data_IF_410085261819
#
_entry.id   IF_410085261819
#
_cell.length_a   1.000
_cell.length_b   1.000
_cell.length_c   1.000
_cell.angle_alpha   90.00
_cell.angle_beta   90.00
_cell.angle_gamma   90.00
#
_symmetry.space_group_name_H-M   'P 1'
#
loop_
_entity.id
_entity.type
_entity.pdbx_description
1 polymer ?
#
# COMPACT_ATOMS: atom_id res chain seq x y z
N UNK A 1 5.78 10.81 11.16
CA UNK A 1 5.66 9.57 10.62
C UNK A 1 7.20 9.75 9.91
N UNK A 2 7.40 8.15 9.72
CA UNK A 2 8.77 8.07 8.83
C UNK A 2 8.64 7.04 7.71
N UNK A 3 7.62 5.89 7.99
CA UNK A 3 7.86 4.52 7.84
C UNK A 3 6.38 4.30 7.27
N UNK A 4 5.70 3.25 6.76
CA UNK A 4 4.23 2.81 7.12
C UNK A 4 4.81 1.71 6.50
N UNK A 5 4.58 0.31 7.29
CA UNK A 5 4.33 -1.16 6.88
C UNK A 5 3.63 -1.85 6.69
N UNK A 6 2.98 -2.37 5.33
CA UNK A 6 1.68 -3.10 5.09
C UNK A 6 1.67 -4.34 5.03
N UNK A 7 0.78 -4.96 5.66
CA UNK A 7 0.52 -6.63 5.24
C UNK A 7 0.59 -7.58 4.22
N UNK A 8 -0.69 -6.63 3.31
CA UNK A 8 -1.06 -7.25 2.36
C UNK A 8 -1.40 -5.48 1.17
N UNK A 9 -2.06 -5.88 0.32
CA UNK A 9 -3.41 -4.67 -0.86
C UNK A 9 -4.34 -4.32 -0.31
N UNK A 10 -4.86 -5.08 0.43
CA UNK A 10 -6.35 -5.24 0.30
C UNK A 10 -6.60 -3.63 0.77
N UNK A 11 -8.05 -3.04 0.25
CA UNK A 11 -8.58 -1.55 0.50
C UNK A 11 -8.22 -1.36 1.92
N UNK A 12 -8.36 -2.07 3.00
CA UNK A 12 -8.77 -1.87 4.27
C UNK A 12 -7.29 -1.77 5.01
N UNK A 13 -6.22 -2.37 4.25
CA UNK A 13 -5.13 -2.42 5.06
C UNK A 13 -3.85 -1.39 4.48
N UNK A 14 -4.58 -1.22 3.28
CA UNK A 14 -3.65 -0.19 1.44
C UNK A 14 -3.81 1.21 1.69
N UNK A 15 -5.42 1.44 2.16
CA UNK A 15 -6.34 2.24 0.89
C UNK A 15 -5.61 3.47 1.49
N UNK A 16 -5.43 4.27 2.51
CA UNK A 16 -4.71 5.46 3.17
C UNK A 16 -3.21 5.65 2.85
N UNK A 17 -2.38 4.59 2.10
CA UNK A 17 -0.96 4.38 2.24
C UNK A 17 -0.59 5.92 0.84
N UNK A 18 -1.14 6.05 -0.16
CA UNK A 18 -0.79 7.15 -1.17
C UNK A 18 -0.77 8.34 -0.38
N UNK A 19 -2.46 8.53 0.26
CA UNK A 19 -2.48 9.77 0.89
C UNK A 19 -1.63 10.20 1.81
N UNK A 20 -1.11 9.06 3.00
CA UNK A 20 -0.11 9.54 3.65
C UNK A 20 1.29 9.72 2.77
N UNK A 21 1.53 9.30 2.07
CA UNK A 21 2.90 9.36 1.13
C UNK A 21 2.60 11.14 0.53
N UNK A 22 0.83 11.08 0.23
CA UNK A 22 1.11 12.67 -0.94
C UNK A 22 1.12 13.73 0.85
N UNK A 23 0.89 13.68 1.98
CA UNK A 23 0.50 14.44 2.85
C UNK A 23 2.31 14.82 3.13
N UNK A 24 2.86 13.59 3.35
CA UNK A 24 4.64 13.11 3.94
C UNK A 24 5.46 12.37 2.88
N UNK A 25 5.37 13.42 1.97
CA UNK A 25 6.97 12.39 0.83
C UNK A 25 8.09 12.19 1.02
N UNK A 26 8.19 12.14 2.39
CA UNK A 26 9.45 11.32 3.48
C UNK A 26 9.20 10.17 3.87
N UNK A 27 7.78 9.46 3.69
CA UNK A 27 7.96 8.15 4.24
C UNK A 27 7.79 7.45 3.19
N UNK A 28 8.58 6.14 4.01
CA UNK A 28 8.98 5.48 3.10
C UNK A 28 7.99 3.82 4.09
N UNK A 29 7.57 3.25 2.25
CA UNK A 29 6.36 1.98 2.49
C UNK A 29 7.00 0.68 2.16
N UNK A 30 7.21 0.15 3.21
CA UNK A 30 7.47 -1.36 2.95
C UNK A 30 6.04 -2.24 2.55
N UNK A 31 6.48 -3.08 1.77
CA UNK A 31 5.41 -4.45 1.53
C UNK A 31 6.25 -5.45 0.90
N UNK A 32 5.48 -7.21 1.35
CA UNK A 32 6.25 -7.80 0.21
C UNK A 32 6.23 -7.44 -1.36
N UNK A 33 7.25 -7.91 -2.19
CA UNK A 33 7.62 -7.58 -3.52
C UNK A 33 6.45 -7.77 -4.44
N UNK A 34 5.76 -8.61 -4.21
CA UNK A 34 4.69 -8.73 -5.04
C UNK A 34 3.12 -7.76 -4.92
N UNK A 35 3.26 -7.28 -3.77
CA UNK A 35 2.36 -6.13 -3.43
C UNK A 35 3.04 -4.71 -4.35
N UNK A 36 4.19 -4.67 -3.89
CA UNK A 36 4.65 -3.03 -4.14
C UNK A 36 4.19 -2.63 -6.05
N UNK A 37 3.99 -3.55 -6.57
CA UNK A 37 3.54 -2.96 -8.13
C UNK A 37 1.65 -2.45 -8.03
N UNK A 38 1.97 -3.20 -7.06
CA UNK A 38 -0.06 -2.32 -6.51
C UNK A 38 -0.23 -1.57 -5.68
N UNK A 39 0.76 -1.01 -5.34
CA UNK A 39 0.51 0.46 -4.83
C UNK A 39 1.11 1.23 -5.40
N UNK A 40 2.05 1.33 -6.43
CA UNK A 40 2.59 1.79 -7.41
C UNK A 40 1.46 2.28 -8.81
N UNK A 41 0.73 1.24 -9.00
CA UNK A 41 -0.34 1.64 -9.77
C UNK A 41 -1.60 0.26 -9.07
N UNK A 42 -2.47 0.80 -8.66
CA UNK A 42 -3.44 0.44 -8.28
C UNK A 42 -4.77 -0.09 -9.16
N UNK A 43 -4.32 0.42 -10.69
CA UNK A 43 -5.42 0.14 -11.33
C UNK A 43 -5.91 -1.39 -11.26
N UNK A 44 -5.24 -2.53 -11.35
CA UNK A 44 -5.92 -3.54 -11.54
C UNK A 44 -6.63 -4.04 -10.09
N UNK A 45 -6.59 -3.17 -8.26
CA UNK A 45 -6.81 -3.76 -7.59
C UNK A 45 -8.22 -2.36 -7.28
N UNK A 46 -8.28 -1.79 -8.24
CA UNK A 46 -9.31 -1.00 -8.10
C UNK A 46 -10.52 -1.42 -9.35
N UNK A 47 -9.82 -1.80 -9.89
CA UNK A 47 -11.01 -2.15 -11.04
C UNK A 47 -11.87 -3.40 -10.81
N UNK A 48 -10.92 -4.55 -9.78
CA UNK A 48 -11.68 -5.58 -8.84
C UNK A 48 -12.40 -5.19 -8.21
N UNK A 49 -11.76 -4.11 -7.07
CA UNK A 49 -13.12 -3.47 -6.14
C UNK A 49 -14.33 -3.16 -6.85
N UNK A 50 -13.90 -2.69 -7.60
CA UNK A 50 -14.93 -1.83 -8.46
C UNK A 50 -16.17 -2.51 -9.26
N UNK A 51 -15.48 -3.52 -9.11
CA UNK A 51 -17.00 -5.31 -10.03
C UNK A 51 -17.25 -5.34 -8.97
N UNK A 52 -17.09 -5.81 -7.75
CA UNK A 52 -17.89 -5.95 -5.94
C UNK A 52 -18.53 -5.00 -5.65
N UNK A 53 -17.89 -3.53 -5.11
CA UNK A 53 -18.46 -2.81 -4.62
C UNK A 53 -19.74 -1.63 -5.47
N UNK A 54 -19.02 -1.64 -6.88
CA UNK A 54 -19.81 -0.95 -7.93
C UNK A 54 -19.81 0.61 -7.22
N UNK A 55 -21.06 1.24 -7.66
CA UNK A 55 -21.36 2.70 -7.10
C UNK A 55 -20.78 2.84 -5.56
N UNK A 56 -21.24 1.84 -4.77
CA UNK A 56 -20.59 2.54 -3.34
C UNK A 56 -19.00 2.57 -3.16
N UNK A 57 -18.35 2.50 -4.22
CA UNK A 57 -16.90 2.42 -3.97
C UNK A 57 -16.16 3.71 -3.53
N UNK A 58 -16.42 4.60 -3.81
CA UNK A 58 -16.29 5.85 -3.21
C UNK A 58 -16.55 6.52 -1.85
N UNK A 59 -18.24 5.67 -1.62
CA UNK A 59 -18.38 5.73 -0.41
C UNK A 59 -17.81 5.36 0.91
N UNK A 60 -17.79 4.07 0.89
CA UNK A 60 -16.94 3.21 1.64
C UNK A 60 -15.33 3.31 1.27
N UNK A 61 -14.83 3.48 0.46
CA UNK A 61 -13.32 3.46 0.53
C UNK A 61 -12.61 4.99 0.04
N UNK A 62 -13.65 5.69 -0.63
CA UNK A 62 -12.91 6.59 -0.78
C UNK A 62 -11.43 6.53 -1.76
N UNK A 63 -11.15 7.69 -2.10
CA UNK A 63 -9.59 7.61 -3.04
C UNK A 63 -8.75 6.50 -2.55
N UNK A 64 -8.33 5.96 -3.39
CA UNK A 64 -7.20 5.29 -3.53
C UNK A 64 -5.97 5.77 -4.01
N UNK A 65 -5.07 6.36 -3.74
CA UNK A 65 -3.71 7.24 -4.42
C UNK A 65 -2.89 6.15 -4.34
N UNK A 66 -2.52 6.39 -5.61
CA UNK A 66 -0.73 5.36 -5.94
C UNK A 66 0.60 6.31 -4.73
N UNK A 67 1.33 5.01 -4.93
CA UNK A 67 2.46 5.21 -3.91
C UNK A 67 3.35 5.80 -5.20
N UNK A 68 4.57 6.78 -5.30
CA UNK A 68 5.26 7.03 -5.98
C UNK A 68 6.17 5.96 -6.03
N UNK A 69 6.77 5.27 -6.76
CA UNK A 69 7.86 4.18 -6.79
C UNK A 69 9.38 4.79 -5.97
N UNK A 70 9.85 5.72 -5.88
CA UNK A 70 10.99 6.42 -5.11
C UNK A 70 10.30 6.28 -3.69
N UNK A 71 8.80 5.86 -3.11
CA UNK A 71 8.62 5.76 -1.59
C UNK A 71 8.38 4.25 -1.48
N UNK A 72 8.56 3.25 -2.59
CA UNK A 72 8.69 1.85 -2.45
C UNK A 72 9.89 1.38 -2.22
N UNK A 73 10.95 0.97 -1.53
CA UNK A 73 12.19 0.21 -1.87
C UNK A 73 11.85 -0.94 -2.31
N UNK A 74 12.83 -1.32 -3.18
CA UNK A 74 12.96 -2.53 -3.80
C UNK A 74 13.55 -3.02 -3.02
N UNK A 75 12.79 -4.24 -2.83
CA UNK A 75 13.00 -5.59 -1.91
C UNK A 75 13.45 -6.88 -3.26
N UNK A 76 15.09 -7.45 -2.98
CA UNK A 76 15.80 -8.13 -3.55
C UNK A 76 15.21 -9.31 -2.71
N UNK A 77 14.69 -10.32 -3.13
CA UNK A 77 14.86 -11.90 -2.93
C UNK A 77 16.03 -12.06 -2.15
N UNK A 78 15.75 -12.10 -0.74
CA UNK A 78 16.87 -12.63 0.27
C UNK A 78 17.31 -11.30 0.81
N UNK A 79 16.90 -10.10 1.02
CA UNK A 79 16.77 -9.28 2.07
C UNK A 79 15.53 -9.50 2.62
N UNK A 80 16.54 -9.79 4.26
CA UNK A 80 14.95 -10.18 5.22
C UNK A 80 13.87 -9.02 5.64
N UNK A 81 12.80 -9.62 4.94
CA UNK A 81 11.42 -8.66 5.05
C UNK A 81 11.40 -8.16 6.35
N UNK A 82 11.32 -6.91 6.47
CA UNK A 82 10.88 -6.49 8.38
C UNK A 82 10.17 -7.94 8.75
N UNK A 83 10.36 -8.48 9.77
CA UNK A 83 10.22 -9.24 10.74
C UNK A 83 9.55 -8.54 11.53
N UNK A 84 8.21 -8.68 11.51
CA UNK A 84 7.15 -7.53 12.42
C UNK A 84 6.92 -8.89 13.76
N UNK A 85 7.28 -9.99 13.23
CA UNK A 85 7.04 -11.04 14.94
C UNK A 85 8.30 -11.04 16.02
N UNK A 86 9.30 -9.78 15.96
CA UNK A 86 9.81 -9.87 17.56
C UNK A 86 9.95 -8.29 17.85
N UNK A 87 8.70 -7.60 17.29
CA UNK A 87 8.57 -6.81 18.20
C UNK A 87 7.01 -6.48 19.04
N UNK A 88 7.81 -7.43 20.67
CA UNK A 88 6.61 -6.67 21.24
C UNK A 88 6.07 -5.69 21.73
N UNK A 89 4.83 -5.68 21.03
CA UNK A 89 3.54 -4.75 22.12
C UNK A 89 3.16 -5.35 23.21
#
# INVERSE_FOLDING_TARGET
MRTVLITHIHLDHAGATGTLVEENPNITVYVHERGARHLIDPSKLLASATRLYGAEMDTLWGPFLPVPEKNVPAFSRGERGIDVSEQNF
#
